data_IF_222070654251
#
_entry.id   IF_222070654251
#
_cell.length_a   1.000
_cell.length_b   1.000
_cell.length_c   1.000
_cell.angle_alpha   90.00
_cell.angle_beta   90.00
_cell.angle_gamma   90.00
#
_symmetry.space_group_name_H-M   'P 1'
#
loop_
_entity.id
_entity.type
_entity.pdbx_description
1 polymer ?
#
# COMPACT_ATOMS: atom_id res chain seq x y z
N UNK A 1 -14.46 -2.54 -6.19
CA UNK A 1 -13.83 -2.63 -7.66
C UNK A 1 -12.48 -1.82 -7.07
N UNK A 2 -11.09 -2.22 -7.79
CA UNK A 2 -10.32 -1.73 -7.56
C UNK A 2 -9.85 -0.86 -8.81
N UNK A 3 -9.07 0.17 -8.81
CA UNK A 3 -7.89 0.53 -9.47
C UNK A 3 -6.37 0.57 -9.32
N UNK A 4 -5.77 0.06 -10.56
CA UNK A 4 -4.67 -0.16 -9.66
C UNK A 4 -3.44 0.82 -10.95
N UNK A 5 -2.34 1.56 -9.83
CA UNK A 5 -2.00 2.74 -10.31
C UNK A 5 -0.55 2.30 -10.06
N UNK A 6 0.71 2.74 -10.90
CA UNK A 6 2.46 2.66 -10.42
C UNK A 6 2.39 4.65 -9.88
N UNK A 7 2.90 4.31 -8.92
CA UNK A 7 2.87 6.15 -7.77
C UNK A 7 4.32 6.36 -7.62
N UNK A 8 4.90 7.42 -7.83
CA UNK A 8 5.91 7.71 -6.69
C UNK A 8 5.81 7.99 -5.27
N UNK A 9 6.98 7.59 -4.19
CA UNK A 9 6.48 8.01 -2.65
C UNK A 9 5.89 9.56 -2.84
N UNK A 10 6.21 10.45 -3.45
CA UNK A 10 5.61 11.74 -3.54
C UNK A 10 4.46 12.15 -3.66
N UNK A 11 3.80 11.20 -5.29
CA UNK A 11 2.81 11.06 -5.91
C UNK A 11 1.63 10.67 -4.57
N UNK A 12 2.33 9.56 -3.66
CA UNK A 12 1.19 8.88 -3.22
C UNK A 12 0.90 9.57 -1.67
N UNK A 13 1.92 10.23 -1.38
CA UNK A 13 1.61 11.27 -0.01
C UNK A 13 0.72 12.35 -0.41
N UNK A 14 0.75 12.59 -1.79
CA UNK A 14 -0.35 13.90 -1.94
C UNK A 14 -2.14 13.23 -1.55
N UNK A 15 -2.12 11.80 -2.42
CA UNK A 15 -2.95 11.36 -3.12
C UNK A 15 -3.77 10.75 -1.74
N UNK A 16 -3.21 9.69 -0.86
CA UNK A 16 -3.77 8.75 0.32
C UNK A 16 -4.49 9.82 1.44
N UNK A 17 -4.35 10.68 1.72
CA UNK A 17 -4.77 11.67 2.25
C UNK A 17 -6.04 12.13 2.06
N UNK A 18 -6.46 11.78 0.57
CA UNK A 18 -7.78 12.43 0.41
C UNK A 18 -8.51 11.15 -0.07
N UNK A 19 -8.21 10.02 0.02
CA UNK A 19 -9.09 8.65 -0.42
C UNK A 19 -9.28 8.02 0.68
N UNK A 20 -10.99 7.73 0.66
CA UNK A 20 -11.39 7.02 1.71
C UNK A 20 -10.90 5.52 2.32
N UNK A 21 -10.67 5.33 1.25
CA UNK A 21 -10.33 3.29 1.64
C UNK A 21 -8.94 3.37 -0.01
N UNK A 22 -8.30 2.65 0.23
CA UNK A 22 -6.58 2.12 -0.52
C UNK A 22 -6.15 0.85 0.23
N UNK A 23 -5.69 0.36 -0.66
CA UNK A 23 -4.19 -0.21 -0.23
C UNK A 23 -2.85 0.33 -1.04
N UNK A 24 -1.78 -0.03 -0.66
CA UNK A 24 -0.20 0.42 -1.06
C UNK A 24 0.64 -0.20 -0.47
N UNK A 25 1.61 -1.34 -1.80
CA UNK A 25 2.23 -1.79 -1.35
C UNK A 25 3.88 -0.82 -1.81
N UNK A 26 4.95 -1.05 -0.87
CA UNK A 26 6.01 -0.30 -1.40
C UNK A 26 7.09 -1.22 -1.32
N UNK A 27 7.70 -1.41 -2.33
CA UNK A 27 9.37 -2.13 -2.26
C UNK A 27 10.22 -1.63 -3.23
N UNK A 28 11.48 -1.74 -2.30
CA UNK A 28 12.40 -0.93 -2.39
C UNK A 28 13.63 -1.74 -2.16
N UNK A 29 15.07 -2.14 -2.79
CA UNK A 29 16.12 -2.48 -2.05
C UNK A 29 17.06 -1.26 -0.98
N UNK A 30 17.20 -1.44 -0.14
CA UNK A 30 17.85 -1.08 0.48
C UNK A 30 19.30 -1.42 0.67
N UNK A 31 20.41 -0.82 0.78
CA UNK A 31 21.85 -1.18 1.17
C UNK A 31 22.13 -2.46 1.78
N UNK A 32 21.31 -2.92 3.19
CA UNK A 32 21.24 -4.06 3.71
C UNK A 32 19.95 -4.93 3.75
N UNK A 33 19.25 -4.44 3.17
CA UNK A 33 17.90 -5.51 2.97
C UNK A 33 16.81 -5.01 2.19
N UNK A 34 15.78 -5.88 1.66
CA UNK A 34 14.54 -5.44 1.07
C UNK A 34 14.07 -4.85 1.69
N UNK A 35 13.33 -3.88 1.63
CA UNK A 35 12.16 -3.11 2.34
C UNK A 35 10.76 -3.42 1.27
N UNK A 36 9.80 -4.24 2.17
CA UNK A 36 8.74 -4.61 1.37
C UNK A 36 7.51 -4.07 2.40
N UNK A 37 6.68 -2.77 2.42
CA UNK A 37 5.68 -2.31 3.34
C UNK A 37 3.90 -2.67 2.47
N UNK A 38 3.39 -3.18 3.04
CA UNK A 38 1.90 -3.12 2.61
C UNK A 38 1.18 -2.32 3.72
N UNK A 39 0.43 -1.01 3.18
CA UNK A 39 -0.55 -0.28 4.24
C UNK A 39 -2.12 -0.63 3.52
N UNK A 40 -3.13 -0.60 4.63
CA UNK A 40 -3.78 -0.23 4.13
C UNK A 40 -4.87 1.01 5.03
N UNK A 41 -5.58 1.96 4.18
CA UNK A 41 -6.34 2.96 4.56
C UNK A 41 -7.73 2.90 4.81
N UNK A 42 -8.03 3.02 5.78
CA UNK A 42 -10.06 2.87 6.05
C UNK A 42 -10.16 4.35 6.86
N UNK A 43 -11.15 5.22 6.13
CA UNK A 43 -11.71 6.46 6.74
C UNK A 43 -10.33 7.41 6.97
N UNK A 44 -9.68 7.57 8.51
CA UNK A 44 -8.72 7.86 8.90
C UNK A 44 -7.48 7.16 9.41
N UNK A 45 -8.02 5.47 9.55
CA UNK A 45 -6.76 4.65 10.14
C UNK A 45 -6.33 4.15 8.92
N UNK A 46 -4.78 4.13 9.08
CA UNK A 46 -3.87 3.34 8.62
C UNK A 46 -3.02 2.07 8.84
N UNK A 47 -3.17 1.04 8.67
CA UNK A 47 -2.88 -0.23 9.32
C UNK A 47 -1.79 -0.87 7.95
N UNK A 48 -0.78 -1.00 8.95
CA UNK A 48 0.57 -1.56 8.47
C UNK A 48 0.43 -2.84 8.43
N UNK A 49 0.27 -3.82 7.49
CA UNK A 49 -0.11 -4.76 7.63
C UNK A 49 1.64 -5.90 7.19
N UNK A 50 1.46 -6.74 8.51
CA UNK A 50 2.73 -7.63 8.34
C UNK A 50 1.78 -9.49 8.27
N UNK A 51 1.38 -9.24 7.02
CA UNK A 51 1.02 -10.80 6.34
C UNK A 51 1.55 -10.98 5.13
N UNK A 52 2.99 -11.96 4.66
CA UNK A 52 3.21 -12.46 3.86
C UNK A 52 2.16 -12.69 2.47
N UNK A 53 1.22 -13.30 2.85
CA UNK A 53 -0.22 -13.92 2.02
C UNK A 53 -0.25 -12.67 1.14
N UNK A 54 -0.62 -11.38 1.14
CA UNK A 54 -1.00 -10.21 1.09
C UNK A 54 0.34 -9.64 -0.46
N UNK A 55 1.49 -9.62 -0.19
CA UNK A 55 2.51 -9.99 -1.07
C UNK A 55 2.23 -10.33 -1.79
N UNK A 56 2.14 -12.02 -1.69
CA UNK A 56 2.16 -12.94 -2.64
C UNK A 56 0.92 -12.71 -3.48
N UNK A 57 -0.46 -12.20 -3.02
CA UNK A 57 -1.59 -12.52 -3.91
C UNK A 57 -1.52 -10.25 -4.97
N UNK A 58 -0.50 -9.31 -4.46
CA UNK A 58 0.02 -8.25 -4.61
C UNK A 58 0.83 -9.02 -6.11
N UNK A 59 1.69 -9.85 -6.44
CA UNK A 59 2.50 -10.22 -7.05
C UNK A 59 2.15 -10.80 -8.14
N UNK A 60 0.73 -11.63 -7.70
CA UNK A 60 -0.52 -12.67 -8.43
C UNK A 60 -0.88 -11.49 -9.44
N UNK A 61 -1.08 -10.27 -8.90
CA UNK A 61 -2.22 -9.44 -9.92
C UNK A 61 -1.58 -8.09 -10.75
N UNK A 62 0.10 -8.38 -10.31
CA UNK A 62 0.70 -6.98 -10.66
C UNK A 62 0.01 -6.58 -12.19
N UNK A 63 0.21 -7.59 -13.13
CA UNK A 63 -0.31 -6.88 -14.67
C UNK A 63 -1.64 -5.95 -14.98
N UNK A 64 -2.45 -6.10 -13.94
CA UNK A 64 -3.75 -5.78 -13.92
C UNK A 64 -3.67 -4.27 -13.60
N UNK A 65 -4.64 -3.31 -14.31
CA UNK A 65 -4.80 -2.07 -14.47
C UNK A 65 -6.18 -1.83 -13.61
N UNK A 66 -6.80 -2.75 -13.39
CA UNK A 66 -8.11 -3.00 -12.31
C UNK A 66 -8.77 -4.20 -12.31
N UNK A 67 -9.42 -4.31 -11.58
CA UNK A 67 -10.06 -5.36 -11.13
C UNK A 67 -10.96 -6.00 -9.90
N UNK A 68 -11.59 -7.03 -9.37
CA UNK A 68 -12.30 -7.27 -8.38
C UNK A 68 -11.46 -7.01 -6.92
N UNK A 69 -12.31 -5.93 -5.61
CA UNK A 69 -11.92 -6.05 -4.74
C UNK A 69 -11.71 -7.09 -3.96
N UNK A 70 -12.63 -7.75 -4.02
CA UNK A 70 -12.88 -9.24 -3.95
C UNK A 70 -11.37 -10.48 -4.40
N UNK A 71 -10.41 -9.66 -5.02
CA UNK A 71 -9.26 -9.97 -5.13
C UNK A 71 -8.01 -9.35 -4.24
N UNK A 72 -8.18 -8.84 -3.24
CA UNK A 72 -7.44 -7.91 -2.64
C UNK A 72 -8.19 -7.77 -0.88
N UNK A 73 -9.38 -7.52 -0.73
CA UNK A 73 -9.53 -7.32 0.41
C UNK A 73 -9.81 -8.51 1.30
N UNK A 74 -10.48 -9.80 1.13
CA UNK A 74 -10.11 -11.03 1.31
C UNK A 74 -8.76 -11.47 2.37
N UNK A 75 -7.41 -11.08 1.50
CA UNK A 75 -6.14 -11.14 2.54
C UNK A 75 -6.28 -9.60 3.65
N UNK A 76 -6.91 -8.48 3.13
CA UNK A 76 -6.42 -7.43 4.24
C UNK A 76 -7.56 -8.13 5.41
N UNK A 77 -8.38 -8.46 5.22
CA UNK A 77 -9.74 -9.24 6.15
C UNK A 77 -8.76 -10.55 7.35
N UNK A 78 -8.12 -11.46 6.37
CA UNK A 78 -7.39 -12.43 7.30
C UNK A 78 -6.05 -11.72 8.15
N UNK A 79 -5.68 -10.63 7.39
CA UNK A 79 -4.80 -10.24 8.58
C UNK A 79 -4.76 -9.34 9.40
N UNK A 80 -5.78 -9.09 9.35
CA UNK A 80 -7.18 -8.61 10.66
C UNK A 80 -7.58 -9.49 11.89
N UNK A 81 -8.13 -10.65 11.23
CA UNK A 81 -8.56 -11.65 11.92
C UNK A 81 -6.94 -12.37 12.53
N UNK A 82 -6.54 -12.77 11.94
CA UNK A 82 -5.07 -12.89 12.89
C UNK A 82 -4.18 -11.96 13.62
N UNK A 83 -4.79 -10.87 13.55
CA UNK A 83 -3.88 -9.47 14.13
C UNK A 83 -2.65 -8.86 13.37
N UNK A 84 -2.18 -9.36 12.19
CA UNK A 84 -1.31 -9.21 11.47
C UNK A 84 -1.08 -7.90 10.77
N UNK A 85 -1.38 -6.55 11.70
CA UNK A 85 -1.10 -5.49 11.46
C UNK A 85 -1.05 -4.39 12.62
N UNK A 86 -0.61 -2.99 12.50
CA UNK A 86 0.14 -2.27 13.37
C UNK A 86 -0.42 -1.23 12.43
N UNK A 87 -1.04 -0.25 13.85
CA UNK A 87 -2.30 1.00 13.61
C UNK A 87 -1.44 1.90 13.58
N UNK A 88 -1.41 3.31 12.41
CA UNK A 88 -0.36 3.93 13.36
C UNK A 88 -1.04 5.27 12.81
N UNK A 89 -0.12 6.63 12.81
CA UNK A 89 -0.70 7.37 12.84
C UNK A 89 -0.36 8.81 11.27
N UNK A 90 -1.39 8.68 10.51
CA UNK A 90 -1.14 9.55 9.37
C UNK A 90 0.08 10.20 9.25
N UNK A 91 0.71 10.80 10.33
CA UNK A 91 2.45 11.39 9.98
C UNK A 91 3.03 10.59 10.17
N UNK A 92 3.14 9.44 10.37
CA UNK A 92 4.24 8.16 9.94
C UNK A 92 4.12 8.49 8.74
N UNK A 93 3.17 7.95 8.61
CA UNK A 93 2.88 7.76 6.67
C UNK A 93 3.90 8.71 6.00
N UNK A 94 3.12 10.03 6.40
CA UNK A 94 3.05 11.16 5.51
C UNK A 94 4.97 11.45 5.64
N UNK A 95 5.81 10.79 6.72
CA UNK A 95 7.01 11.11 7.24
C UNK A 95 7.84 9.98 6.26
N UNK A 96 7.13 8.85 6.67
CA UNK A 96 8.25 7.32 5.73
C UNK A 96 8.05 7.55 4.27
N UNK A 97 7.05 8.32 3.19
CA UNK A 97 6.79 9.00 2.11
C UNK A 97 8.00 9.98 1.85
N UNK A 98 8.00 11.05 2.53
CA UNK A 98 8.67 11.77 2.69
C UNK A 98 10.31 11.45 2.41
N UNK A 99 11.01 10.30 2.99
CA UNK A 99 12.27 9.81 3.32
C UNK A 99 11.89 9.22 1.86
N UNK A 100 11.01 8.06 1.91
CA UNK A 100 11.44 7.47 0.45
C UNK A 100 11.65 8.20 -0.95
N UNK A 101 10.56 9.21 -0.85
CA UNK A 101 10.68 10.36 -2.08
C UNK A 101 11.92 10.68 -1.92
N UNK A 102 13.26 11.05 -0.98
CA UNK A 102 14.10 11.49 -0.94
C UNK A 102 15.03 10.31 -1.63
N UNK A 103 15.38 9.63 -0.65
CA UNK A 103 15.81 8.29 -1.73
C UNK A 103 15.14 7.90 -3.83
N UNK A 104 14.17 7.88 -3.57
CA UNK A 104 14.14 7.48 -4.87
C UNK A 104 14.83 8.41 -5.75
N UNK A 105 15.39 9.23 -5.65
CA UNK A 105 16.62 9.87 -6.47
C UNK A 105 17.38 8.98 -6.87
N UNK A 106 18.46 8.26 -6.01
CA UNK A 106 19.44 7.76 -5.85
C UNK A 106 19.25 6.13 -6.22
N UNK A 107 17.81 5.33 -5.64
CA UNK A 107 17.44 4.18 -6.35
C UNK A 107 15.81 4.14 -6.53
N UNK A 108 15.66 3.16 -7.49
CA UNK A 108 13.88 3.32 -7.67
C UNK A 108 13.47 2.35 -6.21
N UNK A 109 12.22 3.30 -6.17
CA UNK A 109 11.01 3.20 -5.41
C UNK A 109 9.57 2.60 -5.64
N UNK A 110 9.45 1.33 -5.80
CA UNK A 110 8.25 0.87 -6.32
C UNK A 110 7.24 0.89 -5.43
N UNK A 111 5.83 1.94 -5.96
CA UNK A 111 4.93 1.85 -5.04
C UNK A 111 3.12 1.37 -5.94
N UNK A 112 3.16 0.27 -5.67
CA UNK A 112 1.46 -0.29 -6.36
C UNK A 112 0.91 0.40 -5.53
N UNK A 113 -0.25 1.20 -6.10
CA UNK A 113 -1.34 2.10 -5.26
C UNK A 113 -2.44 0.84 -6.02
N UNK A 114 -3.64 0.46 -5.22
CA UNK A 114 -4.70 -0.01 -5.32
C UNK A 114 -5.68 0.88 -4.51
N UNK A 115 -6.93 1.51 -5.08
CA UNK A 115 -7.93 2.48 -4.97
C UNK A 115 -8.93 1.80 -5.07
N UNK A 116 -10.02 1.21 -3.74
CA UNK A 116 -11.32 0.95 -3.93
C UNK A 116 -12.08 1.85 -4.04
N UNK A 117 -13.42 1.64 -4.64
CA UNK A 117 -14.73 2.24 -5.45
C UNK A 117 -15.29 1.67 -4.89
N UNK A 118 -16.42 1.81 -3.96
CA UNK A 118 -17.92 1.34 -3.95
C UNK A 118 -18.91 2.17 -5.89
N UNK A 119 -18.84 1.29 -6.33
CA UNK A 119 -20.03 2.40 -7.26
C UNK A 119 -21.86 1.69 -7.04
N UNK A 120 -21.69 3.24 -6.96
CA UNK A 120 -23.38 3.94 -6.73
C UNK A 120 -24.09 3.41 -7.92
#
# INVERSE_FOLDING_TARGET
>A
MFFQHMLKPKELAFVVPNVNECLFAIHTKLTTRDYNVAVYKYGQEYFVLDDGCIFQQIQGIDQESQGDEEELLPYVEEAFEKNCYTIVEEKFIQLELGILSTMSIDSPVQVKYYEFVDFI
#
